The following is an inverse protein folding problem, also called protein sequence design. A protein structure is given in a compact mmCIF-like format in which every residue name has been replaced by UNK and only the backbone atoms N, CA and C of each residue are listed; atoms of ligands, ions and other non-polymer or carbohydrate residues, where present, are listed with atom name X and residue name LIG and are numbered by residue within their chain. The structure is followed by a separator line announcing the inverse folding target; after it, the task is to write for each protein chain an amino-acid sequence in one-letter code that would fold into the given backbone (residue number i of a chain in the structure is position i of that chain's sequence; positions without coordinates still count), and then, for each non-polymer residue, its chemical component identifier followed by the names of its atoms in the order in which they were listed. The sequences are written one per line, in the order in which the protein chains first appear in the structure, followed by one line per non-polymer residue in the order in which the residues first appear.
data_IF_391413208095
#
_entry.id   IF_391413208095
#
_cell.length_a   1.000
_cell.length_b   1.000
_cell.length_c   1.000
_cell.angle_alpha   90.00
_cell.angle_beta   90.00
_cell.angle_gamma   90.00
#
_symmetry.space_group_name_H-M   'P 1'
#
loop_
_entity.id
_entity.type
_entity.pdbx_description
1 polymer ?
#
# COMPACT_ATOMS: atom_id res chain seq x y z
N UNK A 1 -18.96 6.40 -8.33
CA UNK A 1 -17.47 6.06 -8.75
C UNK A 1 -16.25 6.11 -7.38
N UNK A 2 -16.08 7.53 -7.19
CA UNK A 2 -15.22 7.77 -5.91
C UNK A 2 -15.29 6.71 -4.53
N UNK A 3 -16.81 6.64 -3.94
CA UNK A 3 -17.06 5.79 -2.98
C UNK A 3 -16.51 3.92 -3.34
N UNK A 4 -16.70 3.71 -4.60
CA UNK A 4 -16.36 2.32 -4.81
C UNK A 4 -14.62 2.57 -4.79
N UNK A 5 -14.17 3.78 -5.54
CA UNK A 5 -12.50 3.65 -5.17
C UNK A 5 -12.11 3.75 -3.99
N UNK A 6 -12.84 4.33 -3.45
CA UNK A 6 -12.46 4.40 -1.64
C UNK A 6 -12.69 3.15 -0.84
N UNK A 7 -13.69 2.28 -0.58
CA UNK A 7 -14.08 1.60 -0.59
C UNK A 7 -13.07 0.00 -0.73
N UNK A 8 -12.98 -0.24 -2.02
CA UNK A 8 -12.03 -0.97 -2.79
C UNK A 8 -10.31 -0.62 -1.98
N UNK A 9 -10.27 0.63 -2.11
CA UNK A 9 -8.92 1.03 -1.90
C UNK A 9 -8.50 1.22 -0.26
N UNK A 10 -10.08 0.77 0.88
CA UNK A 10 -9.57 1.01 2.34
C UNK A 10 -9.65 -0.73 2.27
N UNK A 11 -10.06 -1.70 1.68
CA UNK A 11 -9.75 -3.25 1.65
C UNK A 11 -8.76 -3.58 1.12
N UNK A 12 -8.16 -2.96 -0.04
CA UNK A 12 -6.65 -2.91 -0.14
C UNK A 12 -5.36 -3.09 0.65
N UNK A 13 -5.88 -1.95 1.54
CA UNK A 13 -5.11 -1.23 2.50
C UNK A 13 -4.89 -2.60 3.31
N UNK A 14 -6.57 -2.88 3.83
CA UNK A 14 -6.59 -4.07 4.84
C UNK A 14 -5.89 -5.29 4.70
N UNK A 15 -5.99 -5.48 3.53
CA UNK A 15 -4.84 -6.72 3.12
C UNK A 15 -3.62 -6.42 2.98
N UNK A 16 -3.08 -5.21 3.10
CA UNK A 16 -1.49 -5.02 2.63
C UNK A 16 -1.45 -4.89 4.38
N UNK A 17 -1.67 -4.42 5.44
CA UNK A 17 -1.62 -4.54 6.68
C UNK A 17 -1.65 -5.84 7.10
N UNK A 18 -2.77 -6.72 6.61
CA UNK A 18 -2.99 -8.12 7.16
C UNK A 18 -1.90 -9.19 6.76
N UNK A 19 -0.78 -8.99 5.48
CA UNK A 19 0.40 -9.43 4.98
C UNK A 19 1.43 -8.73 6.03
N UNK A 20 1.21 -8.02 6.82
CA UNK A 20 2.27 -7.82 7.53
C UNK A 20 2.26 -8.33 8.95
N UNK A 21 0.94 -8.52 9.44
CA UNK A 21 1.17 -9.44 11.09
C UNK A 21 1.71 -10.86 10.91
N UNK A 22 2.12 -11.30 11.74
CA UNK A 22 2.97 -12.47 12.09
C UNK A 22 1.88 -13.70 12.04
N UNK A 23 1.84 -14.13 11.11
CA UNK A 23 0.55 -15.04 11.08
C UNK A 23 0.65 -16.47 9.78
N UNK A 24 0.79 -17.47 10.06
CA UNK A 24 0.97 -18.80 9.02
C UNK A 24 0.68 -18.22 7.45
N UNK A 25 -1.06 -17.95 8.14
CA UNK A 25 -1.82 -17.55 6.93
C UNK A 25 -1.24 -16.50 6.14
N UNK A 26 -0.95 -15.01 7.15
CA UNK A 26 -0.36 -13.61 5.87
C UNK A 26 0.86 -14.34 5.52
N UNK A 27 1.72 -15.33 5.80
CA UNK A 27 2.70 -15.72 4.88
C UNK A 27 2.90 -16.60 3.58
N UNK A 28 1.20 -16.91 3.53
CA UNK A 28 1.26 -17.89 2.26
C UNK A 28 1.53 -17.63 0.91
N UNK A 29 1.53 -16.20 0.67
CA UNK A 29 2.36 -16.07 -0.77
C UNK A 29 3.77 -16.21 -0.43
N UNK A 30 4.80 -16.73 0.76
CA UNK A 30 5.96 -17.27 0.43
C UNK A 30 5.91 -18.48 0.07
N UNK A 31 4.78 -19.25 -0.18
CA UNK A 31 5.13 -20.31 -1.13
C UNK A 31 4.06 -20.69 -2.16
N UNK A 32 3.57 -19.25 -3.12
CA UNK A 32 3.63 -19.07 -4.06
C UNK A 32 4.75 -18.85 -5.19
N UNK A 33 5.33 -19.90 -5.78
CA UNK A 33 6.05 -19.78 -7.11
C UNK A 33 5.33 -19.11 -8.20
N UNK A 34 5.65 -17.54 -8.25
CA UNK A 34 5.88 -17.77 -9.34
C UNK A 34 4.61 -16.40 -9.85
N UNK A 35 3.32 -15.37 -8.97
CA UNK A 35 2.91 -14.46 -9.48
C UNK A 35 2.58 -13.29 -8.01
N UNK A 36 3.10 -14.34 -6.65
CA UNK A 36 2.80 -13.24 -5.76
C UNK A 36 4.05 -13.28 -5.11
N UNK A 37 5.39 -12.18 -5.54
CA UNK A 37 6.51 -11.73 -4.73
C UNK A 37 6.24 -10.89 -3.75
N UNK A 38 7.51 -10.77 -2.83
CA UNK A 38 7.77 -9.75 -1.65
C UNK A 38 7.06 -8.72 -2.36
N UNK A 39 7.67 -8.36 -3.69
CA UNK A 39 7.72 -6.79 -4.21
C UNK A 39 5.84 -5.98 -4.30
N UNK A 40 5.07 -7.78 -5.16
CA UNK A 40 4.13 -7.41 -5.04
C UNK A 40 3.19 -7.57 -3.63
N UNK A 41 3.38 -8.30 -2.73
CA UNK A 41 3.10 -8.12 -1.45
C UNK A 41 3.22 -6.85 -0.43
N UNK A 42 4.89 -6.13 -0.71
CA UNK A 42 4.76 -5.41 0.61
C UNK A 42 4.60 -3.92 -0.44
N UNK A 43 5.05 -3.84 -1.75
CA UNK A 43 4.76 -2.68 -2.66
C UNK A 43 4.20 -2.43 -3.45
N UNK A 44 3.55 -2.88 -4.26
CA UNK A 44 2.41 -3.38 -5.48
C UNK A 44 1.10 -2.54 -4.59
N UNK A 45 0.73 -3.78 -3.75
CA UNK A 45 -0.29 -4.19 -3.17
C UNK A 45 -0.64 -2.31 -2.13
N UNK A 46 -0.08 -2.33 -1.31
CA UNK A 46 0.05 -1.02 -0.58
C UNK A 46 0.10 0.39 -1.27
N UNK A 47 1.01 -0.06 -2.25
CA UNK A 47 1.32 1.24 -3.26
C UNK A 47 -0.41 1.31 -4.21
N UNK A 48 -0.65 0.14 -4.21
CA UNK A 48 -1.88 0.52 -5.40
C UNK A 48 -3.16 1.07 -4.43
N UNK A 49 -2.87 0.69 -2.80
CA UNK A 49 -4.48 0.77 -2.22
C UNK A 49 -3.72 2.58 -1.79
N UNK A 50 -2.72 3.39 -1.32
CA UNK A 50 -2.53 4.10 -1.63
C UNK A 50 -2.72 5.16 -2.85
N UNK A 51 -2.56 4.90 -3.50
CA UNK A 51 -3.06 5.80 -4.60
C UNK A 51 -4.28 5.77 -5.05
N UNK A 52 -4.92 4.55 -4.60
CA UNK A 52 -6.79 4.60 -5.03
C UNK A 52 -7.42 5.54 -3.90
N UNK A 53 -6.78 5.68 -2.62
CA UNK A 53 -7.23 6.01 -1.67
C UNK A 53 -6.40 7.92 -1.70
N UNK A 54 -5.60 8.11 -2.54
CA UNK A 54 -5.25 8.94 -2.80
C UNK A 54 -5.95 9.87 -3.57
N UNK A 55 -6.12 9.21 -4.53
CA UNK A 55 -7.49 10.04 -5.84
C UNK A 55 -8.86 10.19 -5.16
N UNK A 56 -9.41 9.23 -4.11
CA UNK A 56 -10.51 8.88 -3.66
C UNK A 56 -10.42 10.26 -2.79
N UNK A 57 -9.47 10.27 -1.78
CA UNK A 57 -9.43 11.73 -0.93
C UNK A 57 -9.35 13.05 -1.18
N UNK A 58 -8.36 12.83 -2.73
CA UNK A 58 -8.24 14.33 -3.01
C UNK A 58 -10.00 14.67 -3.77
N UNK A 59 -10.70 13.79 -4.87
CA UNK A 59 -12.11 14.24 -5.32
C UNK A 59 -12.60 14.28 -4.45
N UNK A 60 -12.89 13.69 -3.01
CA UNK A 60 -13.81 14.15 -1.54
C UNK A 60 -13.45 15.55 -1.41
N UNK A 61 -11.92 15.92 -1.28
CA UNK A 61 -12.10 17.12 -0.66
C UNK A 61 -12.58 18.51 -1.44
N UNK A 62 -12.79 18.07 -3.05
CA UNK A 62 -12.97 18.73 -3.87
C UNK A 62 -14.54 19.32 -3.66
N UNK A 63 -15.47 18.70 -3.13
CA UNK A 63 -17.11 18.70 -2.79
C UNK A 63 -16.88 19.16 -1.55
N UNK A 64 -15.88 19.67 -0.52
CA UNK A 64 -15.61 20.13 0.61
C UNK A 64 -15.88 21.76 0.28
N UNK A 65 -17.06 22.17 1.08
CA UNK A 65 -17.48 23.33 0.74
C UNK A 65 -16.49 24.57 1.69
N UNK A 66 -16.07 24.34 2.54
CA UNK A 66 -15.06 25.13 3.51
C UNK A 66 -13.68 25.25 2.83
N UNK A 67 -12.73 25.99 2.12
CA UNK A 67 -11.86 26.44 1.61
C UNK A 67 -10.51 25.41 2.72
N UNK A 68 -10.43 25.63 3.93
CA UNK A 68 -9.96 25.25 5.06
C UNK A 68 -9.96 23.64 4.80
N UNK A 69 -11.03 23.08 5.24
CA UNK A 69 -11.50 21.69 4.75
C UNK A 69 -10.93 20.94 3.50
N UNK A 70 -11.06 21.85 2.74
CA UNK A 70 -10.80 21.21 1.28
C UNK A 70 -9.04 21.37 1.07
N UNK A 71 -8.44 22.10 1.63
CA UNK A 71 -6.51 22.10 1.62
C UNK A 71 -6.11 21.29 2.43
N UNK A 72 -6.91 21.05 3.42
CA UNK A 72 -6.64 19.99 4.11
C UNK A 72 -6.61 18.18 3.87
N UNK A 73 -8.05 18.06 3.37
CA UNK A 73 -7.89 17.07 2.74
C UNK A 73 -7.43 16.70 1.00
N UNK A 74 -7.08 17.68 0.80
CA UNK A 74 -6.79 17.49 -0.78
C UNK A 74 -4.88 17.27 -0.31
N UNK A 75 -4.86 18.25 0.50
CA UNK A 75 -3.29 17.82 1.06
C UNK A 75 -2.67 16.41 1.68
N UNK A 76 -4.09 15.81 2.32
CA UNK A 76 -3.91 14.33 2.40
C UNK A 76 -3.92 13.60 1.59
N UNK A 77 -4.81 13.55 0.38
CA UNK A 77 -5.07 12.76 -0.99
C UNK A 77 -3.83 13.15 -1.57
N UNK A 78 -3.18 13.97 -2.21
CA UNK A 78 -1.99 14.48 -2.24
C UNK A 78 -1.11 13.39 -2.02
N UNK A 79 -0.20 13.80 -0.73
CA UNK A 79 0.20 13.01 0.02
C UNK A 79 0.53 11.39 0.38
N UNK A 80 -1.09 11.21 0.06
CA UNK A 80 -0.84 10.03 -0.12
C UNK A 80 -1.07 9.18 -0.78
N UNK A 81 -1.23 9.69 -2.40
CA UNK A 81 -1.30 9.67 -3.69
C UNK A 81 0.05 9.57 -3.89
N UNK A 82 0.99 10.65 -3.90
CA UNK A 82 2.50 10.24 -3.44
C UNK A 82 3.51 9.64 -3.24
N UNK A 83 3.20 8.94 -2.13
CA UNK A 83 3.43 7.81 -1.36
C UNK A 83 2.84 6.70 -2.11
N UNK A 84 1.87 6.27 -2.57
CA UNK A 84 1.45 5.76 -2.91
C UNK A 84 2.14 5.11 -4.65
N UNK A 85 2.14 5.79 -5.35
CA UNK A 85 2.64 5.92 -6.36
C UNK A 85 4.54 5.19 -5.92
N UNK A 86 5.52 6.22 -5.24
CA UNK A 86 6.53 5.81 -4.60
C UNK A 86 6.51 4.53 -4.29
N UNK A 87 6.10 3.80 -3.82
CA UNK A 87 5.96 2.69 -3.24
C UNK A 87 5.31 1.67 -4.23
N UNK A 88 4.47 2.08 -4.91
CA UNK A 88 4.35 0.58 -6.40
C UNK A 88 5.65 0.94 -7.54
N UNK A 89 6.66 2.16 -7.36
CA UNK A 89 7.66 1.93 -8.27
C UNK A 89 8.81 1.47 -7.76
N UNK A 90 8.87 1.41 -6.26
CA UNK A 90 9.78 0.45 -5.99
C UNK A 90 9.76 -1.09 -6.07
N UNK A 91 9.07 -1.28 -6.46
CA UNK A 91 8.21 -2.72 -6.63
C UNK A 91 9.10 -3.27 -8.52
N UNK A 92 8.90 -2.02 -9.29
CA UNK A 92 9.94 -2.55 -10.21
C UNK A 92 11.53 -2.49 -10.26
N UNK A 93 11.78 -2.00 -9.43
CA UNK A 93 13.44 -2.08 -9.16
C UNK A 93 13.98 -3.03 -9.26
N UNK A 94 14.89 -3.39 -9.31
CA UNK A 94 15.81 -4.43 -9.12
C UNK A 94 16.01 -4.63 -7.82
N UNK A 95 16.12 -3.59 -6.88
CA UNK A 95 16.81 -3.32 -5.74
C UNK A 95 15.77 -4.41 -4.52
N UNK A 96 16.42 -4.63 -3.59
CA UNK A 96 15.52 -5.23 -1.95
C UNK A 96 14.82 -4.00 -1.84
N UNK A 97 13.39 -4.92 -1.40
CA UNK A 97 12.97 -3.53 -0.23
C UNK A 97 13.69 -2.85 0.77
N UNK A 98 12.85 -1.93 0.90
CA UNK A 98 13.88 -0.87 1.66
C UNK A 98 13.07 -2.02 3.41
N UNK A 99 14.08 -2.12 4.54
CA UNK A 99 13.49 -2.48 5.45
C UNK A 99 12.38 -1.69 6.31
N UNK A 100 12.02 -0.52 6.03
CA UNK A 100 10.95 -0.01 6.28
C UNK A 100 9.48 -0.34 5.91
N UNK A 101 9.65 -0.86 4.58
CA UNK A 101 8.44 -1.28 4.10
C UNK A 101 8.07 -2.51 3.89
N UNK A 102 8.96 -4.15 4.30
CA UNK A 102 8.80 -5.28 4.60
C UNK A 102 8.58 -5.36 6.51
N UNK A 103 8.12 -6.17 6.79
CA UNK A 103 7.75 -6.27 8.54
C UNK A 103 8.90 -6.74 9.26
N UNK A 104 9.01 -7.06 10.56
CA UNK A 104 10.35 -7.27 11.02
C UNK A 104 10.20 -8.90 10.70
N UNK A 105 9.32 -9.75 11.01
CA UNK A 105 9.13 -11.23 10.45
C UNK A 105 10.07 -11.70 9.61
N UNK A 106 9.76 -11.11 8.60
CA UNK A 106 10.37 -10.96 7.42
C UNK A 106 11.99 -11.01 6.99
N UNK A 107 12.54 -10.08 8.12
CA UNK A 107 14.03 -10.45 8.24
C UNK A 107 14.69 -11.44 9.09
N UNK A 108 13.44 -12.19 9.55
CA UNK A 108 13.67 -12.93 10.64
C UNK A 108 13.93 -14.39 10.16
N UNK A 109 12.91 -14.66 9.23
CA UNK A 109 12.70 -15.92 8.19
C UNK A 109 14.27 -16.65 7.95
N UNK A 110 14.54 -17.98 8.15
CA UNK A 110 15.23 -18.71 7.85
C UNK A 110 16.00 -19.29 6.66
N UNK A 111 14.35 -18.89 5.79
CA UNK A 111 14.20 -19.38 4.26
C UNK A 111 15.21 -18.42 3.44
N UNK A 112 15.40 -17.27 4.18
CA UNK A 112 16.06 -16.07 3.53
C UNK A 112 16.92 -15.57 3.96
N UNK A 113 17.81 -16.08 4.62
CA UNK A 113 19.43 -16.22 5.02
C UNK A 113 20.16 -16.58 3.85
N UNK A 114 21.09 -15.83 3.53
CA UNK A 114 21.91 -16.03 2.35
C UNK A 114 22.82 -17.62 2.46
#
# INVERSE_FOLDING_TARGET
MILIALLFGLVVLAAALWLRTDSPRSRWWQNANGLVDEKMAFATIPGLAGVLLGISILALGSMIPNPAGRWITGAAGALLLIAGIVVSMMAFGRKPLPSWLTPSWYHSDPKRRP
#
